data_IF_823427882721
#
_entry.id   IF_823427882721
#
_cell.length_a   1.000
_cell.length_b   1.000
_cell.length_c   1.000
_cell.angle_alpha   90.00
_cell.angle_beta   90.00
_cell.angle_gamma   90.00
#
_symmetry.space_group_name_H-M   'P 1'
#
loop_
_entity.id
_entity.type
_entity.pdbx_description
1 polymer ?
2 non-polymer ?
3 non-polymer ?
4 non-polymer ?
5 non-polymer ?
6 water ?
#
# COMPACT_ATOMS: atom_id res chain seq x y z
N UNK A 1 -20.44 2.04 4.87
CA UNK A 1 -19.23 1.24 4.99
C UNK A 1 -19.06 0.33 3.78
N UNK A 2 -17.94 0.50 3.08
CA UNK A 2 -17.61 -0.32 1.94
C UNK A 2 -17.07 -1.67 2.38
N UNK A 3 -16.50 -2.43 1.44
CA UNK A 3 -16.03 -3.78 1.79
C UNK A 3 -14.92 -3.69 2.82
N UNK A 4 -14.86 -4.69 3.69
CA UNK A 4 -13.76 -4.83 4.64
C UNK A 4 -13.37 -6.29 4.70
N UNK A 5 -12.15 -6.58 5.16
CA UNK A 5 -11.75 -7.94 5.41
C UNK A 5 -12.52 -8.44 6.62
N UNK A 6 -13.08 -9.63 6.51
CA UNK A 6 -13.87 -10.18 7.59
C UNK A 6 -13.06 -11.20 8.37
N UNK A 7 -11.78 -10.90 8.52
CA UNK A 7 -10.88 -11.60 9.43
C UNK A 7 -9.81 -10.60 9.85
N UNK A 8 -9.15 -10.84 10.97
CA UNK A 8 -8.15 -9.90 11.46
C UNK A 8 -6.73 -10.35 11.18
N UNK A 9 -6.57 -11.56 10.66
CA UNK A 9 -5.27 -12.06 10.21
C UNK A 9 -5.24 -12.01 8.68
N UNK A 10 -4.34 -11.18 8.13
CA UNK A 10 -4.31 -10.93 6.69
C UNK A 10 -2.90 -11.18 6.17
N UNK A 11 -2.79 -11.99 5.11
CA UNK A 11 -1.49 -12.28 4.53
C UNK A 11 -1.19 -11.39 3.33
N UNK A 12 0.09 -11.14 3.10
CA UNK A 12 0.50 -10.46 1.87
C UNK A 12 1.67 -11.17 1.25
N UNK A 13 1.86 -10.97 -0.05
CA UNK A 13 2.97 -11.57 -0.74
C UNK A 13 3.53 -10.54 -1.69
N UNK A 14 4.85 -10.44 -1.74
CA UNK A 14 5.50 -9.58 -2.72
C UNK A 14 5.78 -10.41 -3.98
N UNK A 15 4.94 -10.19 -4.99
CA UNK A 15 4.96 -10.96 -6.25
C UNK A 15 6.28 -10.84 -6.98
N UNK A 16 6.78 -9.62 -7.01
CA UNK A 16 8.01 -9.28 -7.72
C UNK A 16 8.62 -7.99 -7.17
N UNK A 17 9.88 -7.75 -7.48
CA UNK A 17 10.61 -6.63 -6.91
C UNK A 17 11.05 -5.66 -7.99
N UNK A 18 10.84 -4.37 -7.73
CA UNK A 18 11.38 -3.34 -8.58
C UNK A 18 12.91 -3.41 -8.57
N UNK A 19 13.54 -3.25 -9.73
CA UNK A 19 14.99 -3.19 -9.78
C UNK A 19 15.53 -1.87 -9.24
N UNK A 20 14.65 -0.92 -8.92
CA UNK A 20 15.09 0.41 -8.53
C UNK A 20 15.74 0.41 -7.16
N UNK A 21 15.35 -0.57 -6.34
CA UNK A 21 15.78 -0.63 -4.95
C UNK A 21 16.37 -1.99 -4.68
N UNK A 22 17.17 -2.07 -3.62
CA UNK A 22 17.66 -3.34 -3.10
C UNK A 22 16.46 -4.12 -2.58
N UNK A 23 16.52 -5.45 -2.68
CA UNK A 23 15.41 -6.32 -2.32
C UNK A 23 15.03 -6.16 -0.84
N UNK A 24 16.04 -6.07 0.01
CA UNK A 24 15.81 -5.92 1.44
C UNK A 24 15.13 -4.58 1.76
N UNK A 25 15.39 -3.56 0.96
CA UNK A 25 14.75 -2.26 1.16
C UNK A 25 13.26 -2.31 0.76
N UNK A 26 12.94 -3.07 -0.29
CA UNK A 26 11.54 -3.26 -0.65
C UNK A 26 10.81 -3.99 0.47
N UNK A 27 11.38 -5.09 0.97
CA UNK A 27 10.76 -5.85 2.08
C UNK A 27 10.49 -4.93 3.26
N UNK A 28 11.48 -4.13 3.60
CA UNK A 28 11.41 -3.27 4.78
C UNK A 28 10.33 -2.20 4.61
N UNK A 29 10.26 -1.57 3.44
CA UNK A 29 9.27 -0.50 3.21
C UNK A 29 7.86 -1.06 3.30
N UNK A 30 7.67 -2.23 2.70
CA UNK A 30 6.34 -2.87 2.69
C UNK A 30 5.97 -3.31 4.10
N UNK A 31 6.91 -3.95 4.79
CA UNK A 31 6.65 -4.33 6.18
C UNK A 31 6.27 -3.13 7.05
N UNK A 32 7.04 -2.05 6.96
CA UNK A 32 6.75 -0.85 7.76
C UNK A 32 5.44 -0.20 7.37
N UNK A 33 5.07 -0.27 6.09
CA UNK A 33 3.77 0.28 5.68
C UNK A 33 2.61 -0.51 6.30
N UNK A 34 2.73 -1.83 6.38
CA UNK A 34 1.66 -2.60 7.00
C UNK A 34 1.60 -2.29 8.50
N UNK A 35 2.76 -2.10 9.09
CA UNK A 35 2.86 -1.84 10.51
C UNK A 35 2.15 -0.54 10.87
N UNK A 36 2.15 0.42 9.96
CA UNK A 36 1.46 1.70 10.20
C UNK A 36 -0.01 1.45 10.50
N UNK A 37 -0.64 0.57 9.71
CA UNK A 37 -2.05 0.26 9.89
C UNK A 37 -2.32 -0.72 11.05
N UNK A 38 -1.48 -1.73 11.22
CA UNK A 38 -1.67 -2.63 12.37
C UNK A 38 -1.48 -1.90 13.71
N UNK A 39 -0.66 -0.86 13.72
CA UNK A 39 -0.45 -0.06 14.95
C UNK A 39 -1.74 0.56 15.50
N UNK A 40 -2.77 0.72 14.67
CA UNK A 40 -3.98 1.41 15.12
C UNK A 40 -5.27 0.59 14.95
N UNK A 41 -5.13 -0.70 14.69
CA UNK A 41 -6.28 -1.59 14.48
C UNK A 41 -6.00 -2.95 15.10
N UNK A 42 -7.00 -3.83 15.09
CA UNK A 42 -6.71 -5.20 15.54
C UNK A 42 -6.07 -6.07 14.46
N UNK A 43 -5.74 -5.48 13.32
CA UNK A 43 -5.27 -6.30 12.21
C UNK A 43 -3.84 -6.75 12.37
N UNK A 44 -3.57 -7.97 11.91
CA UNK A 44 -2.20 -8.45 11.84
C UNK A 44 -1.88 -8.91 10.42
N UNK A 45 -0.65 -8.66 10.00
CA UNK A 45 -0.22 -8.91 8.63
C UNK A 45 1.03 -9.77 8.64
N UNK A 46 1.01 -10.85 7.88
CA UNK A 46 2.16 -11.75 7.75
C UNK A 46 2.51 -11.93 6.29
N UNK A 47 3.80 -11.86 5.99
CA UNK A 47 4.32 -12.06 4.65
C UNK A 47 4.49 -13.55 4.35
N UNK A 48 3.95 -13.99 3.22
CA UNK A 48 4.14 -15.37 2.76
C UNK A 48 4.64 -15.34 1.31
N UNK A 49 5.15 -16.46 0.82
CA UNK A 49 5.81 -16.49 -0.51
C UNK A 49 5.05 -17.28 -1.56
N UNK A 50 3.98 -17.94 -1.12
CA UNK A 50 3.07 -18.61 -2.03
C UNK A 50 1.77 -18.86 -1.30
N UNK A 51 0.81 -19.49 -1.95
CA UNK A 51 -0.40 -19.89 -1.26
C UNK A 51 -1.48 -18.85 -1.29
N UNK A 52 -2.29 -18.84 -0.24
CA UNK A 52 -3.43 -17.93 -0.17
C UNK A 52 -2.98 -16.60 0.42
N UNK A 53 -2.32 -15.78 -0.39
CA UNK A 53 -1.98 -14.42 0.05
C UNK A 53 -3.17 -13.52 -0.26
N UNK A 54 -3.61 -12.78 0.75
CA UNK A 54 -4.75 -11.88 0.58
C UNK A 54 -4.34 -10.69 -0.26
N UNK A 55 -3.25 -10.06 0.11
CA UNK A 55 -2.82 -8.83 -0.56
C UNK A 55 -1.56 -9.12 -1.35
N UNK A 56 -1.69 -9.13 -2.68
CA UNK A 56 -0.53 -9.34 -3.54
C UNK A 56 0.07 -7.99 -3.91
N UNK A 57 1.37 -7.84 -3.69
CA UNK A 57 2.08 -6.61 -4.02
C UNK A 57 2.80 -6.82 -5.34
N UNK A 58 2.54 -5.95 -6.30
CA UNK A 58 3.01 -6.19 -7.66
C UNK A 58 3.62 -4.92 -8.24
N UNK A 59 4.77 -5.05 -8.91
CA UNK A 59 5.31 -3.94 -9.69
C UNK A 59 5.12 -4.28 -11.17
N UNK A 60 4.51 -3.36 -11.93
CA UNK A 60 4.22 -3.62 -13.35
C UNK A 60 4.11 -2.34 -14.11
N UNK A 61 4.06 -2.43 -15.44
CA UNK A 61 4.05 -1.21 -16.24
C UNK A 61 2.89 -1.19 -17.23
N UNK A 62 2.44 0.01 -17.56
CA UNK A 62 1.41 0.20 -18.57
C UNK A 62 0.20 -0.67 -18.36
N UNK A 63 -0.27 -1.29 -19.45
CA UNK A 63 -1.38 -2.24 -19.36
C UNK A 63 -0.83 -3.54 -18.77
N UNK A 64 -1.35 -3.94 -17.61
CA UNK A 64 -0.76 -5.04 -16.86
C UNK A 64 -1.81 -6.02 -16.33
N UNK A 65 -2.92 -6.17 -17.06
CA UNK A 65 -3.80 -7.30 -16.82
C UNK A 65 -5.06 -7.00 -16.04
N UNK A 66 -5.27 -5.74 -15.67
CA UNK A 66 -6.52 -5.36 -15.03
C UNK A 66 -7.07 -4.13 -15.74
N UNK A 67 -8.10 -3.50 -15.21
CA UNK A 67 -8.68 -2.39 -15.97
C UNK A 67 -8.18 -1.05 -15.50
N UNK A 68 -6.97 -1.05 -14.95
CA UNK A 68 -6.39 0.15 -14.38
C UNK A 68 -4.97 0.33 -14.90
N UNK A 69 -4.86 0.53 -16.21
CA UNK A 69 -3.55 0.66 -16.84
C UNK A 69 -2.77 1.84 -16.29
N UNK A 70 -1.46 1.68 -16.19
CA UNK A 70 -0.57 2.76 -15.80
C UNK A 70 -0.23 3.68 -16.99
N UNK A 71 0.48 4.76 -16.70
CA UNK A 71 0.59 5.90 -17.60
C UNK A 71 2.03 6.36 -17.79
N UNK A 72 3.00 5.48 -17.59
CA UNK A 72 4.40 5.86 -17.69
C UNK A 72 4.85 6.71 -16.52
N UNK A 73 6.06 7.25 -16.57
CA UNK A 73 6.57 8.00 -15.43
C UNK A 73 5.71 9.20 -15.12
N UNK A 74 5.40 9.40 -13.84
CA UNK A 74 4.56 10.51 -13.42
C UNK A 74 3.11 10.11 -13.32
N UNK A 75 2.23 11.07 -13.11
CA UNK A 75 0.82 10.77 -13.04
C UNK A 75 0.49 9.74 -11.97
N UNK A 76 -0.22 8.68 -12.37
CA UNK A 76 -0.60 7.61 -11.44
C UNK A 76 0.65 6.91 -10.92
N UNK A 77 0.81 6.77 -9.61
CA UNK A 77 2.00 6.13 -9.07
C UNK A 77 1.74 4.66 -8.76
N UNK A 78 0.51 4.36 -8.36
CA UNK A 78 0.13 3.02 -7.90
C UNK A 78 -1.40 2.99 -7.82
N UNK A 79 -1.97 1.80 -7.67
CA UNK A 79 -3.40 1.69 -7.37
C UNK A 79 -3.66 0.35 -6.70
N UNK A 80 -4.79 0.24 -6.02
CA UNK A 80 -5.06 -0.98 -5.26
C UNK A 80 -6.55 -1.28 -5.23
N UNK A 81 -6.88 -2.56 -5.13
CA UNK A 81 -8.27 -2.99 -5.02
C UNK A 81 -8.70 -3.16 -3.57
N UNK A 82 -9.96 -2.82 -3.29
CA UNK A 82 -10.50 -2.97 -1.96
C UNK A 82 -10.66 -4.44 -1.61
N UNK A 83 -10.98 -4.74 -0.34
CA UNK A 83 -11.10 -6.12 0.15
C UNK A 83 -12.03 -6.97 -0.70
N UNK A 84 -11.60 -8.20 -0.94
CA UNK A 84 -12.33 -9.14 -1.78
C UNK A 84 -11.41 -10.28 -2.15
N UNK A 85 -11.94 -11.33 -2.77
CA UNK A 85 -11.13 -12.47 -3.16
C UNK A 85 -10.40 -12.15 -4.47
N UNK A 86 -9.41 -12.98 -4.80
CA UNK A 86 -8.72 -12.86 -6.06
C UNK A 86 -8.00 -11.53 -6.13
N UNK A 87 -8.29 -10.72 -7.14
CA UNK A 87 -7.57 -9.45 -7.27
C UNK A 87 -7.90 -8.48 -6.11
N UNK A 88 -9.00 -8.71 -5.41
CA UNK A 88 -9.34 -7.89 -4.25
C UNK A 88 -8.15 -7.73 -3.34
N UNK A 89 -7.95 -6.53 -2.82
CA UNK A 89 -6.87 -6.24 -1.88
C UNK A 89 -5.50 -6.03 -2.53
N UNK A 90 -5.35 -6.39 -3.79
CA UNK A 90 -4.01 -6.39 -4.38
C UNK A 90 -3.54 -4.96 -4.61
N UNK A 91 -2.24 -4.73 -4.47
CA UNK A 91 -1.67 -3.37 -4.59
C UNK A 91 -0.61 -3.36 -5.70
N UNK A 92 -0.82 -2.51 -6.70
CA UNK A 92 0.04 -2.46 -7.87
C UNK A 92 0.80 -1.15 -7.95
N UNK A 93 2.09 -1.26 -8.22
CA UNK A 93 2.96 -0.10 -8.24
C UNK A 93 3.53 0.06 -9.66
N UNK A 94 3.51 1.29 -10.13
CA UNK A 94 3.90 1.59 -11.52
C UNK A 94 5.42 1.50 -11.64
N UNK A 95 5.91 0.48 -12.33
CA UNK A 95 7.36 0.35 -12.46
C UNK A 95 8.00 1.51 -13.22
N UNK A 96 7.21 2.29 -13.95
CA UNK A 96 7.81 3.43 -14.66
C UNK A 96 8.18 4.58 -13.72
N UNK A 97 7.79 4.45 -12.45
CA UNK A 97 8.27 5.38 -11.43
C UNK A 97 9.64 4.93 -10.98
N UNK A 98 10.38 5.82 -10.32
CA UNK A 98 11.66 5.41 -9.71
C UNK A 98 11.50 5.30 -8.21
N UNK A 99 11.30 4.07 -7.72
CA UNK A 99 11.02 3.81 -6.30
C UNK A 99 12.26 3.97 -5.44
N UNK A 100 12.11 4.65 -4.31
CA UNK A 100 13.25 4.88 -3.40
C UNK A 100 12.92 4.66 -1.95
N UNK A 101 13.98 4.60 -1.14
CA UNK A 101 13.88 4.49 0.29
C UNK A 101 13.82 5.88 0.92
N UNK A 102 13.98 6.90 0.06
CA UNK A 102 14.19 8.28 0.48
C UNK A 102 13.32 9.26 -0.28
N UNK A 103 13.81 10.50 -0.41
CA UNK A 103 13.05 11.57 -1.08
C UNK A 103 13.20 11.71 -2.59
N UNK A 104 14.28 11.17 -3.15
CA UNK A 104 14.40 11.11 -4.60
C UNK A 104 13.27 10.25 -5.16
N UNK A 105 13.02 10.34 -6.46
CA UNK A 105 12.01 9.51 -7.08
C UNK A 105 10.76 9.45 -6.24
N UNK A 106 10.16 8.28 -6.13
CA UNK A 106 8.91 8.15 -5.37
C UNK A 106 9.12 7.22 -4.20
N UNK A 107 8.86 7.71 -3.00
CA UNK A 107 9.13 6.92 -1.80
C UNK A 107 8.18 5.72 -1.71
N UNK A 108 8.73 4.51 -1.74
CA UNK A 108 7.89 3.31 -1.75
C UNK A 108 7.08 3.19 -0.46
N UNK A 109 7.71 3.40 0.68
CA UNK A 109 7.01 3.32 1.96
C UNK A 109 5.71 4.14 2.00
N UNK A 110 5.79 5.43 1.71
CA UNK A 110 4.62 6.28 1.82
C UNK A 110 3.57 5.86 0.81
N UNK A 111 4.01 5.51 -0.39
CA UNK A 111 3.05 5.12 -1.42
C UNK A 111 2.35 3.83 -0.95
N UNK A 112 3.13 2.92 -0.38
CA UNK A 112 2.58 1.66 0.13
C UNK A 112 1.59 1.93 1.28
N UNK A 113 1.87 2.90 2.15
CA UNK A 113 0.92 3.20 3.22
C UNK A 113 -0.42 3.58 2.61
N UNK A 114 -0.38 4.47 1.63
CA UNK A 114 -1.59 4.92 0.93
C UNK A 114 -2.33 3.75 0.28
N UNK A 115 -1.57 2.91 -0.43
CA UNK A 115 -2.19 1.83 -1.20
C UNK A 115 -2.78 0.77 -0.28
N UNK A 116 -2.07 0.47 0.80
CA UNK A 116 -2.60 -0.51 1.76
C UNK A 116 -3.86 0.03 2.38
N UNK A 117 -3.94 1.34 2.56
CA UNK A 117 -5.16 1.93 3.06
C UNK A 117 -6.31 1.53 2.15
N UNK A 118 -6.12 1.65 0.84
CA UNK A 118 -7.11 1.18 -0.11
C UNK A 118 -7.35 -0.33 0.01
N UNK A 119 -6.27 -1.09 0.17
CA UNK A 119 -6.42 -2.54 0.23
C UNK A 119 -7.26 -2.96 1.45
N UNK A 120 -7.28 -2.12 2.49
CA UNK A 120 -8.06 -2.38 3.68
C UNK A 120 -9.47 -1.78 3.62
N UNK A 121 -9.75 -0.99 2.58
CA UNK A 121 -11.09 -0.48 2.38
C UNK A 121 -11.26 1.03 2.46
N UNK A 122 -10.16 1.75 2.67
CA UNK A 122 -10.27 3.22 2.77
C UNK A 122 -10.40 3.82 1.38
N UNK A 123 -11.19 4.89 1.26
CA UNK A 123 -11.21 5.67 0.03
C UNK A 123 -10.35 6.90 0.26
N UNK A 124 -10.32 7.81 -0.71
CA UNK A 124 -9.54 9.03 -0.56
C UNK A 124 -10.11 9.97 0.49
N UNK A 125 -9.22 10.76 1.08
CA UNK A 125 -9.60 11.77 2.06
C UNK A 125 -9.50 13.14 1.41
N UNK A 126 -10.38 14.07 1.78
CA UNK A 126 -10.25 15.43 1.26
C UNK A 126 -9.39 16.29 2.18
N UNK A 127 -8.87 15.68 3.24
CA UNK A 127 -8.01 16.34 4.21
C UNK A 127 -6.53 16.25 3.79
N UNK A 128 -5.92 17.39 3.45
CA UNK A 128 -4.54 17.40 2.96
C UNK A 128 -3.48 16.86 3.91
N UNK A 129 -3.83 16.67 5.18
CA UNK A 129 -2.86 16.14 6.12
C UNK A 129 -2.93 14.60 6.20
N UNK A 130 -3.90 14.02 5.51
CA UNK A 130 -4.08 12.57 5.55
C UNK A 130 -3.26 11.82 4.49
N UNK A 131 -2.74 10.65 4.87
CA UNK A 131 -2.00 9.82 3.92
C UNK A 131 -2.93 9.35 2.78
N UNK A 132 -4.24 9.33 3.04
CA UNK A 132 -5.23 8.96 2.01
C UNK A 132 -5.63 10.12 1.08
N UNK A 133 -5.05 11.30 1.27
CA UNK A 133 -5.24 12.38 0.30
C UNK A 133 -4.74 11.90 -1.06
N UNK A 134 -5.37 12.38 -2.15
CA UNK A 134 -5.07 11.82 -3.46
C UNK A 134 -3.64 12.05 -3.97
N UNK A 135 -3.01 13.16 -3.61
CA UNK A 135 -1.69 13.46 -4.17
C UNK A 135 -0.56 13.16 -3.22
N UNK A 136 0.46 12.51 -3.78
CA UNK A 136 1.67 12.17 -3.06
C UNK A 136 2.47 13.41 -2.64
N UNK A 137 3.03 13.35 -1.44
CA UNK A 137 4.10 14.26 -1.06
C UNK A 137 5.04 13.58 -0.08
N UNK A 138 6.30 13.95 -0.16
CA UNK A 138 7.31 13.29 0.66
C UNK A 138 7.42 13.84 2.08
N UNK A 139 7.63 12.95 3.02
CA UNK A 139 8.01 13.29 4.39
C UNK A 139 8.85 12.13 4.92
N UNK A 140 9.87 12.42 5.73
CA UNK A 140 10.75 11.36 6.24
C UNK A 140 9.98 10.33 7.06
N UNK A 141 10.36 9.06 6.92
CA UNK A 141 9.69 7.96 7.62
C UNK A 141 9.70 8.15 9.12
N UNK A 142 10.78 8.71 9.64
CA UNK A 142 10.91 8.90 11.08
C UNK A 142 9.98 9.99 11.60
N UNK A 143 9.51 10.85 10.69
CA UNK A 143 8.61 11.94 11.06
C UNK A 143 7.17 11.60 10.70
N UNK A 144 6.98 10.70 9.75
CA UNK A 144 5.64 10.34 9.30
C UNK A 144 4.72 9.89 10.45
N UNK A 145 3.48 10.39 10.47
CA UNK A 145 2.44 9.90 11.34
C UNK A 145 1.13 9.84 10.56
N UNK A 146 0.35 8.76 10.72
CA UNK A 146 -1.02 8.79 10.23
C UNK A 146 -1.71 10.01 10.80
N UNK A 147 -2.58 10.65 10.03
CA UNK A 147 -3.37 11.77 10.55
C UNK A 147 -4.58 11.26 11.35
N UNK A 148 -5.20 12.15 12.11
CA UNK A 148 -6.38 11.80 12.90
C UNK A 148 -7.49 11.32 11.97
N UNK A 149 -7.52 11.85 10.76
CA UNK A 149 -8.56 11.45 9.81
C UNK A 149 -8.33 10.00 9.34
N UNK A 150 -7.06 9.66 9.08
CA UNK A 150 -6.71 8.31 8.66
C UNK A 150 -7.09 7.31 9.74
N UNK A 151 -6.76 7.65 10.98
CA UNK A 151 -7.07 6.80 12.13
C UNK A 151 -8.59 6.68 12.34
N UNK A 152 -9.32 7.79 12.24
CA UNK A 152 -10.78 7.73 12.27
C UNK A 152 -11.30 6.76 11.21
N UNK A 153 -10.80 6.92 9.97
CA UNK A 153 -11.27 6.08 8.89
C UNK A 153 -11.06 4.60 9.13
N UNK A 154 -9.82 4.23 9.49
CA UNK A 154 -9.50 2.81 9.60
C UNK A 154 -10.15 2.20 10.84
N UNK A 155 -10.22 2.95 11.93
CA UNK A 155 -10.95 2.47 13.11
C UNK A 155 -12.47 2.36 12.89
N UNK A 156 -13.01 3.11 11.94
CA UNK A 156 -14.43 2.98 11.64
C UNK A 156 -14.71 1.65 10.92
N UNK A 157 -13.71 1.14 10.20
CA UNK A 157 -13.81 -0.15 9.50
C UNK A 157 -13.46 -1.36 10.37
N UNK A 158 -12.52 -1.21 11.29
CA UNK A 158 -11.97 -2.36 12.04
C UNK A 158 -11.92 -2.12 13.57
N UNK A 159 -12.04 -0.89 14.00
CA UNK A 159 -12.10 -0.60 15.42
C UNK A 159 -10.72 -0.38 16.01
X LIG B 1 -5.37 6.43 -3.81
X LIG C 1 -3.21 -2.88 -11.61
X LIG D 1 -6.04 -10.57 -3.30
X LIG E 1 11.26 1.81 -11.91
X LIG F 1 2.85 6.58 -13.58
X LIG G 1 -1.99 7.86 -5.40
X LIG G 1 4.14 15.08 4.00
X LIG G 1 -0.86 7.09 -4.73
X LIG G 1 -0.96 7.73 -7.51
X LIG G 1 -0.18 7.73 -3.51
X LIG G 1 -0.59 8.95 -2.72
X LIG G 1 0.36 9.04 -1.66
X LIG G 1 0.44 10.03 -0.53
X LIG G 1 1.73 10.05 0.23
X LIG G 1 1.86 10.95 1.30
X LIG G 1 0.75 11.77 1.66
X LIG G 1 -0.51 11.73 0.92
X LIG G 1 -0.66 10.82 -0.19
X LIG G 1 -1.54 8.43 -6.74
X LIG G 1 1.30 8.00 -1.77
X LIG G 1 0.93 7.20 -2.94
X LIG G 1 0.93 12.80 2.77
X LIG G 1 2.28 13.43 2.90
X LIG G 1 2.49 14.41 3.82
X LIG G 1 1.40 14.90 4.60
X LIG G 1 0.07 14.36 4.40
X LIG G 1 -0.14 13.32 3.44
X LIG G 1 -1.49 9.87 -6.85
X LIG G 1 -0.95 10.47 -8.08
X LIG G 1 0.12 11.48 -7.69
X LIG G 1 0.03 12.07 -6.65
X LIG G 1 -2.02 11.26 -8.83
X LIG G 1 -3.01 10.56 -9.75
X LIG G 1 -3.92 11.61 -10.33
X LIG G 1 -5.05 11.85 -9.77
X LIG G 1 -3.44 12.36 -11.35
X LIG G 1 0.98 11.98 -8.73
X LIG G 1 1.81 13.11 -8.35
X LIG G 1 1.00 14.40 -8.39
X LIG G 1 -0.08 14.43 -8.89
X LIG G 1 3.12 13.12 -9.14
X LIG G 1 3.25 14.10 -10.31
X LIG G 1 3.97 13.63 -11.58
X LIG G 1 3.31 13.73 -12.82
X LIG G 1 5.15 13.43 -11.54
X LIG G 1 1.44 15.55 -7.62
X LIG H 1 -4.41 6.91 -8.13
X LIG H 1 -4.62 6.39 -6.71
X LIG H 1 -5.33 6.92 -5.95
X LIG H 1 -3.97 5.18 -6.27
X LIG H 1 -4.16 4.80 -4.93
#
# INVERSE_FOLDING_TARGET
MGPVWRKHYITYRINNYTPDMNREDVDYAIRKAFQVWSNVTPLKFSKINTGMADILVVFARGAHGDDHAFDGKGGILAHAFGPGSGIGGDAHFDEDEFWTTHSGGTNLFLTAVHEIGHSLGLGHSSDPKAVMFPTYKYVDINTFRLSADDIRGIQSLYG
ZN ZN
ZN ZN
CA CA
CA CA
CA CA
EEA C1 CL1 C2 O2 C3 C4 C5 C6 C7 C8 C9 C10 C11 C12 N12 O12 C18 C19 C20 C21 C22 C23 N2 C13 C14 O1 C15 C16 C17 O4 O4E N1 C24 C28 O9 C25 C26 C27 O8 O8E N9
HAE C1 C2 O2 N O
#
